data_IF_609806123698
#
_entry.id   IF_609806123698
#
_cell.length_a   1.000
_cell.length_b   1.000
_cell.length_c   1.000
_cell.angle_alpha   90.00
_cell.angle_beta   90.00
_cell.angle_gamma   90.00
#
_symmetry.space_group_name_H-M   'P 1'
#
loop_
_entity.id
_entity.type
_entity.pdbx_description
1 polymer ?
#
# COMPACT_ATOMS: atom_id res chain seq x y z
N UNK A 1 9.21 -17.29 -8.41
CA UNK A 1 7.96 -16.22 -9.24
C UNK A 1 8.68 -15.70 -10.20
N UNK A 2 7.92 -14.95 -11.36
CA UNK A 2 8.55 -14.37 -12.59
C UNK A 2 7.62 -13.07 -12.55
N UNK A 3 8.28 -11.58 -12.04
CA UNK A 3 7.58 -10.43 -11.91
C UNK A 3 8.15 -9.68 -12.95
N UNK A 4 9.55 -10.40 -13.73
CA UNK A 4 10.07 -9.93 -14.70
C UNK A 4 9.57 -8.62 -15.66
N UNK A 5 8.24 -8.86 -15.98
CA UNK A 5 7.07 -7.70 -16.89
C UNK A 5 6.85 -6.31 -15.72
N UNK A 6 6.78 -6.80 -14.66
CA UNK A 6 5.92 -5.91 -13.51
C UNK A 6 7.53 -5.34 -13.32
N UNK A 7 8.36 -5.63 -13.11
CA UNK A 7 10.03 -5.20 -13.05
C UNK A 7 10.35 -4.20 -13.91
N UNK A 8 10.45 -4.81 -15.36
CA UNK A 8 10.93 -4.04 -16.26
C UNK A 8 10.26 -2.35 -16.52
N UNK A 9 8.29 -2.69 -16.12
CA UNK A 9 7.68 -1.44 -16.50
C UNK A 9 7.07 -0.71 -15.66
N UNK A 10 7.79 -1.10 -14.33
CA UNK A 10 7.43 -0.59 -12.76
C UNK A 10 6.01 -0.38 -12.64
N UNK A 11 5.40 -1.63 -12.66
CA UNK A 11 4.00 -1.56 -12.49
C UNK A 11 3.27 -2.75 -12.12
N UNK A 12 2.72 -2.44 -10.66
CA UNK A 12 2.66 -3.80 -9.40
C UNK A 12 1.32 -3.62 -9.33
N UNK A 13 0.69 -5.28 -9.63
CA UNK A 13 -0.97 -5.15 -8.81
C UNK A 13 -0.67 -5.48 -7.47
N UNK A 14 -1.34 -4.73 -6.31
CA UNK A 14 -1.18 -4.53 -5.02
C UNK A 14 -2.55 -4.73 -4.68
N UNK A 15 -2.52 -6.55 -3.60
CA UNK A 15 -3.89 -6.48 -3.28
C UNK A 15 -3.83 -5.95 -1.60
N UNK A 16 -4.54 -5.84 -1.10
CA UNK A 16 -5.40 -5.48 0.24
C UNK A 16 -6.05 -5.34 0.77
N UNK A 17 -5.77 -6.59 1.73
CA UNK A 17 -6.80 -7.29 2.44
C UNK A 17 -7.66 -5.94 3.57
N UNK A 18 -8.90 -6.02 3.15
CA UNK A 18 -9.47 -4.72 4.27
C UNK A 18 -11.08 -5.37 5.00
N UNK A 19 -10.82 -5.43 5.59
CA UNK A 19 -12.20 -6.45 6.93
C UNK A 19 -11.51 -8.00 6.04
N UNK A 20 -12.96 -8.57 5.83
CA UNK A 20 -13.54 -9.34 5.30
C UNK A 20 -13.05 -9.58 3.57
N UNK A 21 -12.73 -8.62 2.76
CA UNK A 21 -12.93 -8.34 1.46
C UNK A 21 -11.15 -8.31 0.69
N UNK A 22 -11.11 -8.75 -0.30
CA UNK A 22 -9.57 -8.71 -0.69
C UNK A 22 -10.10 -7.32 -1.77
N UNK A 23 -8.88 -6.59 -2.13
CA UNK A 23 -9.16 -5.61 -2.84
C UNK A 23 -7.70 -5.21 -3.57
N UNK A 24 -8.32 -4.84 -4.77
CA UNK A 24 -6.57 -4.79 -5.47
C UNK A 24 -6.60 -3.15 -6.13
N UNK A 25 -5.41 -3.08 -6.62
CA UNK A 25 -4.83 -1.56 -7.17
C UNK A 25 -3.53 -1.75 -7.97
N UNK A 26 -3.64 -0.74 -8.35
CA UNK A 26 -1.69 -0.85 -8.91
C UNK A 26 -0.74 0.56 -7.98
N UNK A 27 -0.04 0.22 -7.90
CA UNK A 27 1.17 0.88 -7.63
C UNK A 27 1.85 0.92 -9.06
N UNK A 28 2.86 1.68 -8.68
CA UNK A 28 4.03 1.33 -10.28
C UNK A 28 4.61 3.25 -10.31
N UNK A 29 5.81 3.35 -10.63
CA UNK A 29 6.84 4.42 -10.74
C UNK A 29 7.18 4.74 -11.96
N UNK A 30 6.87 6.21 -12.29
CA UNK A 30 6.74 6.68 -13.46
C UNK A 30 8.03 7.57 -13.54
N UNK A 31 8.43 6.64 -14.88
CA UNK A 31 9.84 6.70 -15.30
C UNK A 31 10.45 7.88 -15.82
N UNK A 32 9.43 9.23 -16.39
CA UNK A 32 9.16 10.00 -17.08
C UNK A 32 9.54 11.06 -15.49
N UNK A 33 8.99 11.31 -14.69
CA UNK A 33 8.83 12.53 -13.55
C UNK A 33 9.86 12.09 -12.66
N UNK A 34 11.45 11.88 -12.46
CA UNK A 34 11.68 11.22 -11.63
C UNK A 34 11.87 10.12 -10.86
N UNK A 35 11.06 9.28 -11.36
CA UNK A 35 11.31 8.03 -10.80
C UNK A 35 10.11 7.89 -9.50
N UNK A 36 8.88 9.05 -9.69
CA UNK A 36 8.37 8.48 -8.48
C UNK A 36 6.76 7.82 -8.35
N UNK A 37 7.32 7.44 -7.18
CA UNK A 37 6.39 6.07 -6.77
C UNK A 37 4.86 6.88 -6.70
N UNK A 38 3.59 6.03 -7.14
CA UNK A 38 2.48 6.76 -7.40
C UNK A 38 1.44 5.36 -7.46
N UNK A 39 0.21 5.36 -6.81
CA UNK A 39 -1.04 4.56 -7.02
C UNK A 39 -1.85 5.06 -7.48
N UNK A 40 -2.57 4.19 -8.50
CA UNK A 40 -4.09 4.64 -9.10
C UNK A 40 -4.60 5.19 -8.37
N UNK A 41 -5.48 6.66 -8.63
CA UNK A 41 -5.94 7.27 -7.72
C UNK A 41 -6.77 8.57 -8.83
N UNK A 42 -8.15 8.33 -8.33
CA UNK A 42 -8.97 9.51 -8.66
C UNK A 42 -8.87 10.63 -7.89
N UNK A 43 -8.59 11.59 -8.35
CA UNK A 43 -8.62 12.77 -7.37
C UNK A 43 -8.14 12.68 -6.16
N UNK A 44 -8.54 12.03 -5.26
CA UNK A 44 -8.19 12.12 -3.67
C UNK A 44 -8.55 10.81 -3.22
N UNK A 45 -8.90 10.12 -4.12
CA UNK A 45 -9.68 8.72 -3.94
C UNK A 45 -8.41 7.58 -4.38
N UNK A 46 -8.18 6.52 -3.87
CA UNK A 46 -7.78 5.25 -4.19
C UNK A 46 -8.86 4.63 -4.63
N UNK A 47 -8.55 4.49 -6.33
CA UNK A 47 -9.10 3.16 -6.77
C UNK A 47 -8.80 2.06 -6.65
N UNK A 48 -9.74 0.83 -5.90
CA UNK A 48 -9.80 -0.28 -5.36
C UNK A 48 -11.03 -1.17 -6.40
N UNK A 49 -10.39 -2.04 -6.62
CA UNK A 49 -11.34 -3.40 -7.17
C UNK A 49 -11.76 -4.15 -6.88
N UNK A 50 -12.49 -5.31 -6.54
CA UNK A 50 -13.10 -6.27 -5.67
C UNK A 50 -12.33 -8.08 -6.81
N UNK A 51 -12.30 -7.76 -7.99
CA UNK A 51 -11.45 -8.80 -8.53
C UNK A 51 -10.28 -8.01 -9.72
N UNK A 52 -9.54 -9.19 -9.77
CA UNK A 52 -8.15 -9.00 -11.14
C UNK A 52 -8.88 -8.87 -12.20
N UNK A 53 -10.25 -9.37 -12.59
CA UNK A 53 -10.83 -9.21 -13.91
C UNK A 53 -11.28 -7.61 -13.96
N UNK A 54 -12.14 -6.86 -13.01
CA UNK A 54 -12.60 -5.45 -13.16
C UNK A 54 -11.24 -5.07 -13.10
N UNK A 55 -10.36 -5.08 -12.15
CA UNK A 55 -9.24 -4.45 -12.62
C UNK A 55 -8.57 -4.27 -14.08
N UNK A 56 -8.14 -5.93 -14.56
CA UNK A 56 -8.08 -5.25 -15.82
C UNK A 56 -8.63 -4.99 -16.97
N UNK A 57 -10.30 -4.94 -16.98
CA UNK A 57 -11.02 -4.11 -17.53
C UNK A 57 -11.03 -2.98 -17.58
N UNK A 58 -10.85 -2.69 -16.86
CA UNK A 58 -10.49 -0.97 -16.31
C UNK A 58 -9.50 -0.51 -17.02
N UNK A 59 -8.38 -1.25 -16.71
CA UNK A 59 -7.21 -0.61 -17.31
C UNK A 59 -6.88 -0.63 -18.75
N UNK A 60 -7.56 -1.70 -19.15
CA UNK A 60 -7.57 -1.62 -20.62
C UNK A 60 -8.45 -0.51 -21.50
N UNK A 61 -9.11 0.09 -20.47
CA UNK A 61 -9.88 1.55 -21.08
C UNK A 61 -9.07 2.75 -20.45
N UNK A 62 -8.24 2.55 -19.96
CA UNK A 62 -7.56 4.35 -19.33
C UNK A 62 -6.78 4.54 -20.66
N UNK A 63 -6.69 5.31 -20.62
CA UNK A 63 -5.93 6.08 -22.36
C UNK A 63 -4.32 6.28 -21.47
N UNK A 64 -4.07 6.57 -19.91
CA UNK A 64 -3.07 7.21 -18.81
C UNK A 64 -3.17 7.72 -17.83
N UNK A 65 -3.26 6.69 -16.76
CA UNK A 65 -3.37 7.10 -15.59
C UNK A 65 -1.72 7.49 -15.27
N UNK A 66 -0.99 7.53 -15.61
CA UNK A 66 0.74 7.85 -15.62
C UNK A 66 1.15 8.28 -16.51
N UNK A 67 2.53 9.26 -16.47
CA UNK A 67 2.56 9.80 -17.49
C UNK A 67 3.53 9.39 -18.38
N UNK A 68 4.63 8.58 -17.55
CA UNK A 68 5.02 7.09 -19.02
C UNK A 68 3.72 6.22 -19.37
N UNK A 69 2.93 7.31 -19.84
CA UNK A 69 1.97 6.08 -20.96
C UNK A 69 2.50 4.73 -21.66
N UNK A 70 3.74 4.98 -22.28
CA UNK A 70 3.89 3.60 -23.07
C UNK A 70 4.28 2.12 -22.48
N UNK A 71 5.32 2.57 -21.11
CA UNK A 71 5.45 1.73 -20.02
C UNK A 71 4.11 1.24 -19.62
N UNK A 72 3.05 2.04 -19.29
CA UNK A 72 2.01 1.23 -19.18
C UNK A 72 1.14 0.53 -20.05
N UNK A 73 0.87 0.86 -20.96
CA UNK A 73 0.17 0.65 -21.71
C UNK A 73 0.45 -1.34 -22.45
N UNK A 74 2.08 -1.31 -22.51
CA UNK A 74 2.71 -2.42 -22.40
C UNK A 74 2.43 -3.58 -22.01
N UNK A 75 2.53 -2.97 -20.24
CA UNK A 75 2.29 -3.82 -19.25
C UNK A 75 0.95 -4.22 -18.91
N UNK A 76 -0.03 -3.82 -19.01
CA UNK A 76 -1.60 -4.05 -18.99
C UNK A 76 -1.97 -5.36 -20.06
N UNK A 77 -0.89 -5.08 -21.22
CA UNK A 77 -1.46 -6.91 -21.57
C UNK A 77 -0.29 -7.52 -21.43
N UNK A 78 0.51 -7.67 -20.21
CA UNK A 78 1.44 -8.74 -19.67
C UNK A 78 0.82 -9.69 -18.66
N UNK A 79 1.30 -10.92 -18.74
CA UNK A 79 0.46 -11.72 -17.85
C UNK A 79 0.92 -11.64 -16.39
N UNK A 80 1.92 -10.47 -15.82
CA UNK A 80 2.21 -10.08 -14.65
C UNK A 80 0.63 -9.34 -14.06
N UNK A 81 -0.11 -8.70 -15.06
CA UNK A 81 -1.46 -7.80 -14.45
C UNK A 81 -2.22 -8.82 -13.76
N UNK A 82 -2.71 -9.84 -14.26
CA UNK A 82 -3.06 -10.86 -13.41
C UNK A 82 -2.46 -11.50 -11.91
N UNK A 83 -1.58 -11.55 -12.00
CA UNK A 83 -0.93 -11.48 -10.64
C UNK A 83 -0.60 -10.36 -9.61
N UNK A 84 -1.10 -10.66 -8.26
CA UNK A 84 -0.56 -10.21 -6.98
C UNK A 84 0.58 -9.76 -6.63
N UNK A 85 1.23 -8.85 -6.69
CA UNK A 85 2.93 -8.29 -6.19
C UNK A 85 3.26 -8.72 -4.81
N UNK A 86 2.28 -7.88 -4.06
CA UNK A 86 2.28 -7.87 -2.58
C UNK A 86 0.81 -8.03 -2.31
N UNK A 87 0.81 -8.29 -1.45
CA UNK A 87 -0.86 -8.43 -0.55
C UNK A 87 -0.51 -8.07 0.70
N UNK A 88 -1.30 -6.64 1.13
CA UNK A 88 -1.07 -6.27 2.39
C UNK A 88 -2.17 -6.28 3.29
N UNK A 89 -2.14 -6.96 4.59
CA UNK A 89 -3.33 -7.09 5.30
C UNK A 89 -3.80 -5.63 6.57
N UNK A 90 -4.52 -5.12 5.84
CA UNK A 90 -4.54 -3.59 6.36
C UNK A 90 -5.33 -3.91 7.72
N UNK A 91 -5.78 -4.69 8.05
CA UNK A 91 -6.89 -4.72 9.28
C UNK A 91 -5.74 -5.26 10.69
N UNK A 92 -4.58 -5.35 9.97
CA UNK A 92 -3.54 -5.36 11.14
C UNK A 92 -3.79 -4.17 12.04
N UNK A 93 -3.45 -3.57 10.82
CA UNK A 93 -3.29 -1.52 11.68
C UNK A 93 -4.37 -1.25 12.81
N UNK A 94 -5.83 -1.54 12.82
CA UNK A 94 -7.01 -2.08 13.37
C UNK A 94 -7.24 -2.67 14.39
N UNK A 95 -6.48 -3.71 14.27
CA UNK A 95 -6.54 -4.80 15.43
C UNK A 95 -5.28 -5.14 15.66
N UNK A 96 -4.47 -3.59 16.05
CA UNK A 96 -2.76 -4.09 16.20
C UNK A 96 -3.02 -4.33 17.63
N UNK A 97 -1.47 -5.15 18.08
CA UNK A 97 -1.19 -6.17 19.04
C UNK A 97 0.25 -6.13 19.65
N UNK A 98 0.89 -6.02 20.40
CA UNK A 98 2.18 -5.86 20.75
C UNK A 98 3.01 -7.83 20.49
N UNK A 99 1.46 -8.51 20.35
CA UNK A 99 2.09 -9.93 20.25
C UNK A 99 2.61 -10.47 18.71
N UNK A 100 1.79 -9.05 17.83
CA UNK A 100 2.19 -9.20 16.79
C UNK A 100 3.92 -8.97 16.02
N UNK A 101 4.26 -8.38 16.98
CA UNK A 101 5.69 -7.60 16.59
C UNK A 101 6.65 -8.73 17.26
N UNK A 102 6.23 -10.05 17.51
CA UNK A 102 6.77 -11.37 18.28
C UNK A 102 7.09 -11.86 16.01
N UNK A 103 6.77 -11.76 15.62
CA UNK A 103 6.17 -12.50 14.36
C UNK A 103 7.26 -11.70 13.51
N UNK A 104 7.99 -12.18 12.56
CA UNK A 104 8.91 -11.08 11.44
C UNK A 104 7.79 -10.80 10.13
N UNK A 105 7.24 -11.80 9.97
CA UNK A 105 6.27 -11.74 9.25
C UNK A 105 5.17 -10.67 9.07
N UNK A 106 4.48 -10.68 10.09
CA UNK A 106 3.53 -9.34 10.57
C UNK A 106 4.00 -8.34 11.48
N UNK A 107 5.47 -7.77 11.45
CA UNK A 107 5.98 -6.81 11.71
C UNK A 107 6.21 -6.10 10.72
N UNK A 108 6.72 -7.23 9.41
CA UNK A 108 6.95 -6.34 8.09
C UNK A 108 5.42 -5.76 7.35
N UNK A 109 4.39 -6.40 7.40
CA UNK A 109 3.13 -6.58 7.10
C UNK A 109 2.71 -5.03 7.49
N UNK A 110 3.27 -4.50 8.83
CA UNK A 110 2.79 -3.91 9.45
C UNK A 110 3.19 -2.35 9.03
N UNK A 111 4.58 -2.44 8.77
CA UNK A 111 5.59 -1.75 8.20
C UNK A 111 5.29 -1.03 6.69
N UNK A 112 4.82 -2.36 5.74
CA UNK A 112 4.77 -2.50 4.24
C UNK A 112 3.26 -1.46 4.52
N UNK A 113 1.97 -1.36 5.06
CA UNK A 113 1.13 -0.96 5.59
C UNK A 113 1.35 0.47 6.08
N UNK A 114 1.88 0.95 6.79
CA UNK A 114 2.25 1.83 6.87
C UNK A 114 2.82 2.86 6.15
N UNK A 115 4.07 2.22 5.32
CA UNK A 115 4.59 3.38 3.86
C UNK A 115 3.82 3.09 3.07
N UNK A 116 2.93 2.16 2.37
CA UNK A 116 1.66 2.43 1.43
C UNK A 116 0.54 3.41 2.31
N UNK A 117 0.00 3.17 2.96
CA UNK A 117 -0.68 4.80 3.25
C UNK A 117 0.27 5.95 3.69
N UNK A 118 1.43 5.98 3.82
CA UNK A 118 1.78 7.03 3.56
C UNK A 118 2.43 7.65 2.26
N UNK A 119 2.61 6.97 1.14
CA UNK A 119 2.94 7.33 -0.02
C UNK A 119 2.01 7.58 -0.98
N UNK A 120 0.54 6.65 -0.57
CA UNK A 120 -0.41 7.09 -1.12
C UNK A 120 -1.14 8.82 -0.62
N UNK A 121 -0.51 9.06 0.66
CA UNK A 121 -1.16 10.09 1.32
C UNK A 121 0.08 11.41 0.78
N UNK A 122 1.16 11.19 0.43
CA UNK A 122 1.73 12.42 -0.18
C UNK A 122 1.98 12.78 -1.52
N UNK A 123 1.77 11.26 -2.19
CA UNK A 123 1.19 11.44 -4.20
C UNK A 123 -0.60 12.71 -3.84
N UNK A 124 -1.25 12.38 -2.97
CA UNK A 124 -2.71 13.37 -3.07
C UNK A 124 -2.27 14.60 -1.93
N UNK A 125 -0.99 14.89 -1.51
CA UNK A 125 -0.73 16.15 -1.05
C UNK A 125 -1.59 16.74 0.34
N UNK A 126 -2.23 15.67 0.56
CA UNK A 126 -2.76 15.63 2.39
C UNK A 126 -1.84 15.27 3.49
N UNK A 127 -1.29 16.52 3.84
CA UNK A 127 -0.77 17.57 4.51
C UNK A 127 -0.70 16.42 6.56
N UNK A 128 -1.80 16.14 6.15
CA UNK A 128 -2.63 15.46 7.87
C UNK A 128 -1.71 14.30 8.13
N UNK A 129 -1.35 13.75 6.97
CA UNK A 129 -0.60 12.05 7.24
C UNK A 129 0.70 12.14 7.64
N UNK A 130 1.69 13.75 7.37
CA UNK A 130 2.54 14.00 7.35
C UNK A 130 2.30 14.25 9.03
N UNK A 131 1.74 14.72 9.86
CA UNK A 131 1.41 14.63 11.56
C UNK A 131 1.48 13.01 12.05
N UNK A 132 0.63 12.27 11.31
CA UNK A 132 0.66 10.86 11.82
C UNK A 132 1.86 10.07 11.82
N UNK A 133 2.22 10.46 10.51
CA UNK A 133 3.74 9.42 9.91
C UNK A 133 4.38 9.93 10.74
N UNK A 134 4.70 11.09 11.68
CA UNK A 134 5.95 11.77 12.14
C UNK A 134 5.50 11.89 13.62
N UNK A 135 4.12 11.08 13.58
CA UNK A 135 3.86 10.84 14.98
C UNK A 135 5.54 9.83 15.93
N UNK A 136 5.78 10.58 17.31
CA UNK A 136 6.99 9.82 18.08
C UNK A 136 6.78 7.87 18.18
N UNK A 137 5.31 7.82 18.09
CA UNK A 137 4.94 6.84 18.53
C UNK A 137 5.43 5.92 17.15
N UNK A 138 5.03 6.02 15.92
CA UNK A 138 5.01 5.31 15.08
C UNK A 138 6.33 5.27 14.37
N UNK A 139 7.14 6.58 14.74
CA UNK A 139 8.75 6.87 14.55
C UNK A 139 9.19 5.30 15.38
N UNK A 140 8.98 5.44 16.48
CA UNK A 140 9.53 4.09 17.82
C UNK A 140 9.29 2.94 17.48
N UNK A 141 7.85 2.78 16.27
CA UNK A 141 7.34 1.26 16.28
C UNK A 141 8.14 0.63 14.99
N UNK A 142 8.87 1.95 13.99
CA UNK A 142 9.28 1.64 12.85
C UNK A 142 10.56 1.12 12.78
N UNK A 143 11.43 1.99 13.67
CA UNK A 143 12.67 1.82 14.03
C UNK A 143 12.60 0.05 15.02
N UNK A 144 11.85 0.22 16.06
CA UNK A 144 11.92 -1.41 16.28
C UNK A 144 11.90 -2.29 15.53
N UNK A 145 11.04 -2.33 14.50
CA UNK A 145 10.84 -3.09 13.02
C UNK A 145 12.46 -3.03 12.59
N UNK A 146 12.59 -1.99 12.08
CA UNK A 146 13.89 -1.96 11.07
C UNK A 146 15.14 -2.21 12.24
N UNK A 147 15.36 -2.23 13.41
CA UNK A 147 16.30 -3.02 13.82
C UNK A 147 16.06 -4.48 14.63
N UNK A 148 15.31 -4.86 14.46
CA UNK A 148 15.05 -6.38 14.75
C UNK A 148 14.88 -7.03 13.73
N UNK A 149 14.63 -6.53 12.23
CA UNK A 149 14.36 -7.18 11.10
C UNK A 149 15.62 -7.09 9.99
N UNK A 150 16.11 -5.68 10.24
CA UNK A 150 17.01 -5.32 8.51
C UNK A 150 18.33 -5.03 9.09
N UNK A 151 18.88 -4.83 10.31
CA UNK A 151 19.84 -4.94 11.14
C UNK A 151 20.74 -5.90 11.41
N UNK A 152 22.27 -6.21 10.54
CA UNK A 152 22.43 -7.05 10.95
C UNK A 152 23.62 -7.12 12.29
N UNK A 153 23.88 -5.53 12.86
CA UNK A 153 23.85 -5.35 14.60
C UNK A 153 22.79 -5.15 15.14
N UNK A 154 22.45 -6.02 16.34
CA UNK A 154 21.56 -5.31 17.35
C UNK A 154 22.47 -4.22 18.25
N UNK A 155 22.07 -2.87 17.69
CA UNK A 155 22.67 -2.58 19.21
C UNK A 155 21.45 -1.84 20.21
N UNK A 156 21.54 -1.19 21.53
CA UNK A 156 21.11 -0.79 22.03
C UNK A 156 19.73 0.30 21.60
N UNK A 157 19.11 -0.30 20.33
CA UNK A 157 17.87 -0.10 19.69
C UNK A 157 16.80 0.16 20.55
N UNK A 158 15.54 0.33 20.44
CA UNK A 158 14.19 0.63 21.71
C UNK A 158 13.43 -1.05 21.45
N UNK A 159 13.26 -1.46 22.63
CA UNK A 159 13.04 -2.66 22.92
C UNK A 159 11.43 -2.46 22.97
N UNK A 160 10.68 -3.54 22.99
CA UNK A 160 9.20 -3.74 22.83
C UNK A 160 8.31 -3.12 23.98
N UNK A 161 9.36 -3.29 25.01
CA UNK A 161 8.37 -3.01 26.43
C UNK A 161 8.38 -1.27 26.06
N UNK A 162 9.46 -0.53 25.86
CA UNK A 162 9.69 0.85 25.45
C UNK A 162 8.68 1.49 24.56
N UNK A 163 7.87 0.58 23.74
CA UNK A 163 7.19 1.29 22.85
C UNK A 163 5.61 1.45 23.76
N UNK A 164 5.20 2.56 23.41
CA UNK A 164 4.35 3.15 24.31
C UNK A 164 2.83 2.38 23.07
N UNK A 165 2.60 1.24 23.98
CA UNK A 165 1.55 0.52 23.21
C UNK A 165 0.22 1.06 22.65
N UNK A 166 -0.12 1.96 23.46
CA UNK A 166 -1.88 2.63 23.69
C UNK A 166 -1.75 3.75 22.65
N UNK A 167 -0.29 4.96 22.55
CA UNK A 167 -0.38 5.71 21.15
C UNK A 167 -0.09 4.85 19.88
N UNK A 168 0.94 3.65 20.43
CA UNK A 168 0.87 3.30 18.62
C UNK A 168 -0.30 2.74 18.06
N UNK A 169 -1.27 2.01 19.13
CA UNK A 169 -2.43 1.46 18.51
C UNK A 169 -3.28 2.77 18.38
N UNK A 170 -3.47 3.63 19.19
CA UNK A 170 -4.33 4.94 18.48
C UNK A 170 -3.79 5.09 17.36
N UNK A 171 -2.81 5.43 16.94
CA UNK A 171 -2.07 6.22 15.89
C UNK A 171 -2.10 5.39 14.41
N UNK A 172 -2.12 3.98 14.81
CA UNK A 172 -2.24 2.96 13.24
C UNK A 172 -3.57 3.18 13.18
N UNK A 173 -4.62 3.19 14.44
CA UNK A 173 -5.98 3.01 14.38
C UNK A 173 -6.40 4.22 13.62
N UNK A 174 -5.99 5.50 13.07
CA UNK A 174 -6.57 6.65 13.04
C UNK A 174 -5.60 6.55 11.63
N UNK A 175 -4.54 5.91 11.87
CA UNK A 175 -3.67 6.04 10.31
C UNK A 175 -5.00 5.22 9.05
N UNK A 176 -5.46 3.71 9.95
CA UNK A 176 -6.11 3.12 9.22
C UNK A 176 -7.43 3.80 8.35
N UNK A 177 -8.44 4.24 9.61
CA UNK A 177 -9.33 5.30 9.33
C UNK A 177 -9.62 5.90 8.16
N UNK A 178 -8.54 6.91 7.91
CA UNK A 178 -8.41 7.86 7.73
C UNK A 178 -8.09 7.26 5.98
N UNK A 179 -7.33 5.94 5.95
CA UNK A 179 -7.10 5.94 4.18
C UNK A 179 -8.60 4.83 4.30
N UNK A 180 -9.19 4.13 5.09
CA UNK A 180 -9.97 3.42 4.48
C UNK A 180 -11.18 4.60 3.81
N UNK A 181 -11.28 5.88 4.77
CA UNK A 181 -12.14 6.85 4.11
C UNK A 181 -11.71 7.35 2.65
N UNK A 182 -10.43 7.18 2.29
CA UNK A 182 -9.90 8.02 1.10
C UNK A 182 -9.86 6.27 -0.38
N UNK A 183 -10.77 5.60 0.40
CA UNK A 183 -11.00 4.12 -0.73
C UNK A 183 -12.11 4.56 -1.10
N UNK A 184 -11.79 4.47 -2.77
CA UNK A 184 -13.29 4.07 -4.18
C UNK A 184 -12.88 3.01 -4.51
N UNK A 185 -14.42 2.21 -3.99
CA UNK A 185 -14.64 0.89 -4.55
C UNK A 185 -14.95 0.63 -5.61
N UNK A 186 -14.42 0.37 -6.71
CA UNK A 186 -15.62 0.18 -8.14
C UNK A 186 -16.12 -1.25 -8.10
N UNK A 187 -16.96 -1.20 -8.02
CA UNK A 187 -17.97 -2.62 -8.87
C UNK A 187 -17.92 -2.82 -10.07
N UNK A 188 -18.44 -4.02 -10.94
CA UNK A 188 -19.06 -4.52 -12.10
C UNK A 188 -20.78 -3.67 -12.03
N UNK A 189 -20.71 -2.44 -12.72
CA UNK A 189 -22.06 -1.55 -12.50
C UNK A 189 -21.76 -1.32 -14.46
N UNK A 190 -20.83 -1.72 -15.40
CA UNK A 190 -21.04 -1.64 -16.35
C UNK A 190 -20.90 -3.44 -16.91
N UNK A 191 -21.56 -4.08 -17.38
CA UNK A 191 -22.41 -5.07 -18.13
C UNK A 191 -23.56 -4.66 -18.85
N UNK A 192 -24.09 -3.16 -18.49
CA UNK A 192 -25.40 -2.57 -18.81
C UNK A 192 -25.11 -1.44 -20.31
N UNK A 193 -24.08 -1.21 -20.61
CA UNK A 193 -23.99 0.27 -21.21
C UNK A 193 -23.25 -0.34 -22.49
N UNK A 194 -23.58 -1.61 -23.30
CA UNK A 194 -22.71 -1.72 -24.72
C UNK A 194 -24.41 -2.02 -25.32
#
# INVERSE_FOLDING_TARGET
>A
MNFDKSEEYRKYVIGLQFKETDLYTVWGTDMVDGENDKFLVNETKLMVFESLDLLESFLKTLDHPFKDKRNFKRWVNEESLKRVYNFNNMSLLADFNLNLLNDKKSSLDILHSINLIRDFFIQINDSQIDIACENPSIINLKDFIYDNYFREKKNEGITIDELNFVNVSISLREMYDRFCNKLEVLKNEMLQAI
#
